data_IF_812727527596
#
_entry.id   IF_812727527596
#
_cell.length_a   1.000
_cell.length_b   1.000
_cell.length_c   1.000
_cell.angle_alpha   90.00
_cell.angle_beta   90.00
_cell.angle_gamma   90.00
#
_symmetry.space_group_name_H-M   'P 1'
#
loop_
_entity.id
_entity.type
_entity.pdbx_description
1 polymer ?
#
# COMPACT_ATOMS: atom_id res chain seq x y z
N UNK A 1 25.58 18.20 19.57
CA UNK A 1 25.16 16.88 18.80
C UNK A 1 25.09 16.08 20.33
N UNK A 2 25.09 16.03 21.41
CA UNK A 2 24.03 15.53 22.14
C UNK A 2 22.65 15.38 22.52
N UNK A 3 21.35 16.47 21.86
CA UNK A 3 19.91 16.45 21.77
C UNK A 3 19.50 15.42 20.72
N UNK A 4 19.90 15.65 19.85
CA UNK A 4 19.86 14.58 18.57
C UNK A 4 19.63 13.20 18.77
N UNK A 5 21.07 12.78 19.66
CA UNK A 5 20.81 11.64 19.77
C UNK A 5 20.31 10.89 21.06
N UNK A 6 19.64 11.96 21.84
CA UNK A 6 19.12 11.37 22.84
C UNK A 6 17.53 11.50 22.57
N UNK A 7 16.91 11.65 21.17
CA UNK A 7 15.71 12.12 20.82
C UNK A 7 15.71 10.73 19.99
N UNK A 8 16.66 10.41 19.33
CA UNK A 8 16.69 9.38 18.21
C UNK A 8 16.89 7.80 19.06
N UNK A 9 17.72 7.82 20.91
CA UNK A 9 17.20 6.94 21.50
C UNK A 9 15.79 6.65 22.13
N UNK A 10 15.30 7.68 22.12
CA UNK A 10 14.26 7.89 22.88
C UNK A 10 12.55 7.37 22.11
N UNK A 11 13.16 7.74 20.41
CA UNK A 11 12.11 6.80 19.56
C UNK A 11 12.25 5.88 19.22
N UNK A 12 13.53 5.35 19.36
CA UNK A 12 14.03 3.63 19.07
C UNK A 12 13.43 2.78 20.45
N UNK A 13 13.47 3.22 21.58
CA UNK A 13 12.96 2.70 23.01
C UNK A 13 11.59 2.64 22.82
N UNK A 14 10.37 4.06 22.02
CA UNK A 14 9.28 3.54 21.86
C UNK A 14 8.93 3.09 20.75
N UNK A 15 9.63 2.73 19.90
CA UNK A 15 9.13 1.94 18.94
C UNK A 15 9.46 0.54 18.93
N UNK A 16 10.75 0.20 20.28
CA UNK A 16 10.94 -1.32 20.50
C UNK A 16 9.50 -1.52 21.67
N UNK A 17 8.90 -0.73 22.28
CA UNK A 17 7.94 -1.09 23.37
C UNK A 17 6.83 -1.54 22.32
N UNK A 18 6.43 -0.77 21.36
CA UNK A 18 5.30 -0.74 20.96
C UNK A 18 5.50 -2.31 20.33
N UNK A 19 6.51 -2.45 19.36
CA UNK A 19 6.87 -3.71 18.70
C UNK A 19 6.81 -4.65 19.62
N UNK A 20 7.30 -5.14 21.05
CA UNK A 20 6.66 -5.78 22.12
C UNK A 20 5.35 -5.65 22.58
N UNK A 21 4.68 -4.88 22.48
CA UNK A 21 3.32 -5.06 23.46
C UNK A 21 2.24 -5.34 21.36
N UNK A 22 3.25 -5.30 20.22
CA UNK A 22 2.69 -6.43 19.44
C UNK A 22 2.67 -8.00 19.15
N UNK A 23 3.76 -8.36 19.76
CA UNK A 23 4.20 -9.63 20.37
C UNK A 23 3.39 -10.28 20.75
N UNK A 24 2.53 -9.45 21.62
CA UNK A 24 1.36 -10.27 22.74
C UNK A 24 -0.13 -10.23 22.22
N UNK A 25 -0.11 -9.59 21.16
CA UNK A 25 -1.88 -9.69 20.95
C UNK A 25 -1.92 -11.08 19.90
N UNK A 26 -2.06 -12.16 19.99
CA UNK A 26 -2.41 -13.16 19.30
C UNK A 26 -3.87 -13.10 18.62
N UNK A 27 -4.20 -12.22 18.19
CA UNK A 27 -5.45 -11.77 17.55
C UNK A 27 -5.34 -11.86 16.11
N UNK A 28 -5.83 -12.54 15.03
CA UNK A 28 -5.50 -12.30 13.73
C UNK A 28 -5.96 -10.63 13.36
N UNK A 29 -5.59 -10.31 12.40
CA UNK A 29 -5.69 -9.00 11.95
C UNK A 29 -7.76 -8.74 11.09
N UNK A 30 -8.28 -8.50 11.14
CA UNK A 30 -9.79 -8.22 10.61
C UNK A 30 -9.28 -8.62 9.33
N UNK A 31 -10.32 -9.07 8.45
CA UNK A 31 -9.76 -9.18 7.40
C UNK A 31 -9.87 -7.82 6.80
N UNK A 32 -9.83 -7.63 5.60
CA UNK A 32 -10.52 -6.26 4.37
C UNK A 32 -11.87 -6.77 4.61
N UNK A 33 -13.26 -5.56 4.47
CA UNK A 33 -14.22 -5.70 4.40
C UNK A 33 -14.50 -5.23 3.22
N UNK A 34 -15.84 -6.22 2.73
CA UNK A 34 -16.21 -6.30 1.16
C UNK A 34 -17.52 -4.60 1.74
N UNK A 35 -17.09 -3.85 0.87
CA UNK A 35 -18.29 -2.49 0.77
C UNK A 35 -19.77 -3.16 0.23
N UNK A 36 -20.97 -2.60 0.79
CA UNK A 36 -21.99 -2.96 0.31
C UNK A 36 -21.92 -2.39 -1.51
N UNK A 37 -23.16 -3.10 -2.44
CA UNK A 37 -22.87 -2.73 -3.47
C UNK A 37 -23.55 -1.20 -3.49
N UNK A 38 -24.29 -1.10 -3.07
CA UNK A 38 -25.22 0.39 -2.74
C UNK A 38 -23.65 1.31 -2.22
N UNK A 39 -22.86 1.25 -1.02
CA UNK A 39 -22.27 2.64 -0.48
C UNK A 39 -21.28 2.78 -1.60
N UNK A 40 -21.15 1.47 -2.25
CA UNK A 40 -19.61 1.76 -3.37
C UNK A 40 -20.35 3.21 -4.38
N UNK A 41 -21.20 2.38 -4.95
CA UNK A 41 -22.04 2.99 -6.36
C UNK A 41 -22.55 4.16 -5.99
N UNK A 42 -22.76 4.31 -4.98
CA UNK A 42 -23.24 6.10 -4.23
C UNK A 42 -21.93 6.60 -4.16
N UNK A 43 -21.00 6.43 -3.87
CA UNK A 43 -19.76 7.16 -3.51
C UNK A 43 -18.69 7.06 -5.27
N UNK A 44 -19.21 6.16 -5.73
CA UNK A 44 -18.29 6.57 -7.18
C UNK A 44 -18.96 7.32 -7.79
N UNK A 45 -21.20 7.69 -7.97
CA UNK A 45 -21.35 8.53 -8.55
C UNK A 45 -20.72 10.02 -8.03
N UNK A 46 -20.93 10.16 -6.68
CA UNK A 46 -20.13 11.64 -5.62
C UNK A 46 -19.06 11.58 -6.92
N UNK A 47 -18.05 10.65 -6.44
CA UNK A 47 -16.36 11.13 -7.36
C UNK A 47 -16.82 11.75 -8.45
N UNK A 48 -17.71 10.68 -9.48
CA UNK A 48 -17.87 10.91 -10.72
C UNK A 48 -18.43 12.11 -11.62
N UNK A 49 -19.31 12.85 -10.34
CA UNK A 49 -19.50 14.10 -10.12
C UNK A 49 -18.94 15.18 -10.26
N UNK A 50 -17.77 14.91 -9.78
CA UNK A 50 -16.34 15.98 -8.77
C UNK A 50 -15.57 15.92 -10.21
N UNK A 51 -15.17 14.38 -10.92
CA UNK A 51 -14.30 14.71 -12.49
C UNK A 51 -15.44 15.48 -13.62
N UNK A 52 -16.92 15.24 -13.91
CA UNK A 52 -17.34 15.81 -14.80
C UNK A 52 -18.06 16.75 -14.32
N UNK A 53 -17.48 17.73 -13.37
CA UNK A 53 -17.88 18.92 -13.86
C UNK A 53 -18.44 20.01 -15.10
N UNK A 54 -19.35 20.22 -14.96
CA UNK A 54 -19.72 20.85 -16.24
C UNK A 54 -20.11 19.83 -17.69
N UNK A 55 -20.13 18.46 -17.25
CA UNK A 55 -20.57 17.56 -18.24
C UNK A 55 -21.85 17.05 -17.85
N UNK A 56 -23.47 17.89 -17.83
CA UNK A 56 -23.94 17.08 -17.32
C UNK A 56 -24.88 15.86 -18.18
N UNK A 57 -24.66 15.82 -19.74
CA UNK A 57 -25.10 14.97 -20.19
C UNK A 57 -24.53 13.24 -20.27
N UNK A 58 -22.77 13.83 -19.89
CA UNK A 58 -22.21 12.54 -19.66
C UNK A 58 -22.34 11.71 -17.97
N UNK A 59 -22.57 12.98 -17.34
CA UNK A 59 -22.83 12.32 -15.78
C UNK A 59 -24.21 11.77 -15.92
N UNK A 60 -25.25 12.32 -16.16
CA UNK A 60 -26.54 11.38 -16.38
C UNK A 60 -27.14 10.42 -16.97
N UNK A 61 -25.69 10.28 -18.11
CA UNK A 61 -25.39 8.55 -18.93
C UNK A 61 -24.63 8.02 -17.61
N UNK A 62 -23.37 8.09 -16.95
CA UNK A 62 -23.61 7.24 -15.71
C UNK A 62 -24.24 7.00 -14.76
N UNK A 63 -25.08 7.66 -14.50
CA UNK A 63 -26.06 7.76 -13.33
C UNK A 63 -27.36 6.68 -13.58
N UNK A 64 -27.63 6.49 -15.01
CA UNK A 64 -28.33 5.66 -15.57
C UNK A 64 -27.86 4.17 -15.61
N UNK A 65 -26.37 4.40 -16.11
CA UNK A 65 -25.40 3.19 -16.21
C UNK A 65 -25.45 2.45 -14.89
N UNK A 66 -25.35 3.32 -14.49
CA UNK A 66 -25.03 2.38 -12.57
C UNK A 66 -25.81 1.94 -12.15
N UNK A 67 -27.00 2.83 -12.56
CA UNK A 67 -28.77 2.07 -11.81
C UNK A 67 -29.00 0.70 -12.65
N UNK A 68 -28.44 0.75 -13.72
CA UNK A 68 -28.77 -0.60 -15.23
C UNK A 68 -27.88 -1.58 -14.24
N UNK A 69 -26.86 -1.22 -14.01
CA UNK A 69 -25.33 -2.22 -13.34
C UNK A 69 -25.80 -3.33 -11.82
N UNK A 70 -26.69 -2.25 -10.90
CA UNK A 70 -27.02 -2.77 -9.97
C UNK A 70 -27.70 -4.37 -10.56
N UNK A 71 -28.57 -4.64 -10.80
CA UNK A 71 -28.59 -6.25 -11.28
C UNK A 71 -27.88 -7.16 -11.57
N UNK A 72 -26.76 -6.43 -12.51
CA UNK A 72 -25.93 -7.43 -12.57
C UNK A 72 -24.76 -7.73 -12.07
N UNK A 73 -24.42 -6.11 -10.97
CA UNK A 73 -24.05 -6.10 -10.17
C UNK A 73 -23.89 -7.17 -8.52
N UNK A 74 -25.38 -8.04 -8.07
CA UNK A 74 -25.52 -8.22 -7.42
C UNK A 74 -25.13 -9.54 -7.14
N UNK A 75 -25.33 -10.46 -8.16
CA UNK A 75 -24.26 -11.84 -8.19
C UNK A 75 -23.21 -11.66 -8.05
N UNK A 76 -22.46 -10.90 -8.65
CA UNK A 76 -21.11 -10.66 -8.59
C UNK A 76 -20.45 -10.07 -6.99
N UNK A 77 -21.44 -9.40 -6.63
CA UNK A 77 -21.32 -8.92 -4.72
C UNK A 77 -21.43 -10.14 -4.08
N UNK A 78 -22.25 -11.09 -4.33
CA UNK A 78 -22.17 -12.70 -3.93
C UNK A 78 -21.17 -13.51 -3.82
N UNK A 79 -20.47 -13.50 -5.02
CA UNK A 79 -19.48 -14.18 -5.55
C UNK A 79 -18.33 -13.59 -4.70
N UNK A 80 -18.32 -12.14 -4.21
CA UNK A 80 -17.01 -11.49 -3.70
C UNK A 80 -16.66 -12.13 -2.17
N UNK A 81 -18.39 -11.92 -1.82
CA UNK A 81 -18.22 -12.17 -0.61
C UNK A 81 -18.16 -13.61 0.13
N UNK A 82 -18.01 -14.20 -1.25
CA UNK A 82 -17.69 -15.96 -1.39
C UNK A 82 -16.12 -16.01 -1.05
N UNK A 83 -15.64 -15.08 -1.99
CA UNK A 83 -14.02 -15.13 -2.17
C UNK A 83 -12.94 -14.58 -0.58
N UNK A 84 -14.15 -13.02 -0.09
CA UNK A 84 -13.76 -12.57 0.72
C UNK A 84 -13.78 -13.95 2.58
N UNK A 85 -14.97 -14.83 2.23
CA UNK A 85 -15.01 -15.73 3.16
C UNK A 85 -13.58 -16.72 3.21
N UNK A 86 -13.44 -16.83 1.83
CA UNK A 86 -12.20 -18.27 1.57
C UNK A 86 -10.60 -17.71 1.46
N UNK A 87 -10.48 -16.55 1.47
CA UNK A 87 -8.97 -15.74 1.50
C UNK A 87 -8.75 -15.26 2.94
N UNK A 88 -7.67 -14.67 3.38
CA UNK A 88 -7.24 -13.63 4.31
C UNK A 88 -7.40 -12.54 3.47
N UNK A 89 -7.66 -11.93 2.70
CA UNK A 89 -7.74 -10.81 1.89
C UNK A 89 -8.02 -11.15 0.50
N UNK A 90 -9.19 -10.62 0.13
CA UNK A 90 -10.05 -10.90 -1.36
C UNK A 90 -9.10 -9.99 -1.85
N UNK A 91 -9.01 -8.67 -2.04
CA UNK A 91 -8.23 -7.59 -2.73
C UNK A 91 -7.00 -7.75 -3.40
N UNK A 92 -6.14 -8.48 -2.56
CA UNK A 92 -4.70 -9.13 -3.07
C UNK A 92 -4.94 -10.33 -4.54
N UNK A 93 -5.77 -10.69 -4.56
CA UNK A 93 -6.55 -11.02 -5.73
C UNK A 93 -6.46 -11.00 -7.20
N UNK A 94 -6.88 -9.52 -6.89
CA UNK A 94 -7.23 -8.58 -8.02
C UNK A 94 -6.42 -7.48 -8.07
N UNK A 95 -5.91 -6.81 -6.74
CA UNK A 95 -5.00 -5.61 -7.17
C UNK A 95 -3.87 -5.96 -7.62
N UNK A 96 -3.24 -7.32 -7.37
CA UNK A 96 -1.67 -6.84 -7.50
C UNK A 96 -1.59 -7.62 -8.97
N UNK A 97 -2.27 -8.50 -9.70
CA UNK A 97 -1.75 -8.81 -10.99
C UNK A 97 -2.53 -7.50 -12.02
N UNK A 98 -3.64 -6.65 -11.34
CA UNK A 98 -3.77 -5.27 -12.45
C UNK A 98 -3.45 -4.10 -12.34
N UNK A 99 -2.87 -4.21 -10.91
CA UNK A 99 -1.91 -2.55 -10.42
C UNK A 99 -0.12 -3.03 -10.97
N UNK A 100 0.32 -4.20 -11.01
CA UNK A 100 2.00 -4.71 -11.46
C UNK A 100 1.65 -5.31 -12.41
N UNK A 101 1.50 -6.97 -12.62
CA UNK A 101 1.73 -7.91 -13.08
C UNK A 101 1.74 -7.81 -14.43
N UNK A 102 0.16 -7.26 -14.78
CA UNK A 102 -0.32 -7.07 -16.34
C UNK A 102 -0.05 -5.98 -17.15
N UNK A 103 0.64 -5.11 -16.20
CA UNK A 103 1.27 -3.78 -16.66
C UNK A 103 2.55 -3.61 -17.36
N UNK A 104 2.35 -3.22 -18.74
CA UNK A 104 2.90 -3.76 -20.19
C UNK A 104 4.17 -2.78 -19.87
N UNK A 105 3.87 -1.24 -18.97
CA UNK A 105 5.36 -0.15 -19.19
C UNK A 105 6.71 -0.85 -19.14
N UNK A 106 7.50 -0.18 -19.28
CA UNK A 106 8.60 -0.38 -18.37
C UNK A 106 8.55 -0.04 -17.00
N UNK A 107 9.26 -0.82 -15.82
CA UNK A 107 9.21 -0.44 -14.61
C UNK A 107 10.15 0.51 -14.52
N UNK A 108 10.87 1.26 -15.31
CA UNK A 108 12.07 2.62 -14.72
C UNK A 108 10.94 3.64 -14.87
N UNK A 109 10.72 4.63 -14.22
CA UNK A 109 10.11 5.94 -13.94
C UNK A 109 8.71 5.60 -13.64
N UNK A 110 7.97 4.13 -14.53
CA UNK A 110 6.60 4.17 -14.58
C UNK A 110 6.27 3.54 -13.31
N UNK A 111 7.04 2.57 -12.61
CA UNK A 111 6.40 1.66 -11.48
C UNK A 111 7.40 1.88 -10.67
N UNK A 112 9.19 1.43 -10.61
CA UNK A 112 9.67 1.45 -9.43
C UNK A 112 9.83 2.82 -8.99
N UNK A 113 9.88 3.07 -7.64
CA UNK A 113 9.59 4.22 -7.25
C UNK A 113 11.78 4.47 -6.88
N UNK A 114 12.19 5.55 -6.85
CA UNK A 114 13.11 5.49 -6.49
C UNK A 114 13.32 6.37 -5.08
N UNK A 115 14.20 6.07 -4.43
CA UNK A 115 14.77 6.48 -3.28
C UNK A 115 16.35 7.09 -3.30
N UNK A 116 16.63 8.49 -2.71
CA UNK A 116 18.14 9.21 -3.14
C UNK A 116 18.11 9.39 -1.64
N UNK A 117 19.44 8.64 -1.51
CA UNK A 117 20.53 9.08 -0.10
C UNK A 117 20.99 10.38 0.03
N UNK A 118 21.47 10.70 1.21
CA UNK A 118 22.20 12.15 1.10
C UNK A 118 23.08 11.85 0.96
N UNK A 119 23.56 12.97 0.36
CA UNK A 119 24.76 13.09 -0.67
C UNK A 119 26.35 12.88 0.10
N UNK A 120 27.17 11.42 0.09
CA UNK A 120 28.23 11.48 0.56
C UNK A 120 29.25 11.91 -0.22
N UNK A 121 30.49 12.08 0.06
CA UNK A 121 31.84 12.71 -0.68
C UNK A 121 32.29 11.14 -0.31
N UNK A 122 33.28 11.17 -1.46
CA UNK A 122 34.09 9.71 -1.23
C UNK A 122 35.55 10.56 -1.94
N UNK A 123 36.60 10.52 -0.89
CA UNK A 123 38.07 11.10 -1.41
C UNK A 123 38.51 10.11 -2.09
N UNK A 124 38.50 8.83 -1.99
CA UNK A 124 39.44 7.72 -2.58
C UNK A 124 38.28 6.39 -2.62
N UNK A 125 38.95 5.57 -3.22
CA UNK A 125 38.00 4.25 -3.58
C UNK A 125 37.94 3.27 -2.34
N UNK A 126 39.01 3.36 -1.58
CA UNK A 126 38.55 3.09 -0.28
C UNK A 126 37.30 3.69 0.41
N UNK A 127 37.11 4.95 0.45
CA UNK A 127 36.17 5.65 1.30
C UNK A 127 35.18 4.73 0.48
N UNK A 128 34.69 4.78 -0.31
CA UNK A 128 33.67 4.08 -1.34
C UNK A 128 33.20 2.39 -0.84
N UNK A 129 34.31 1.93 -0.59
CA UNK A 129 34.09 0.43 -0.52
C UNK A 129 33.89 0.24 1.28
N UNK A 130 34.49 0.91 1.91
CA UNK A 130 34.21 1.35 3.39
C UNK A 130 32.56 1.55 3.69
N UNK A 131 32.09 2.37 2.40
CA UNK A 131 30.54 2.69 3.10
C UNK A 131 30.25 1.78 2.15
N UNK A 132 30.16 1.26 1.00
CA UNK A 132 29.35 0.18 0.62
C UNK A 132 29.03 -1.25 1.72
N UNK A 133 30.27 -1.20 2.13
CA UNK A 133 30.48 -2.69 3.26
C UNK A 133 29.75 -2.27 4.52
N UNK A 134 29.80 -0.90 4.91
CA UNK A 134 28.68 -0.66 6.05
C UNK A 134 27.65 -0.37 6.06
N UNK A 135 26.90 -0.24 4.56
CA UNK A 135 25.51 -0.01 3.92
C UNK A 135 24.61 -1.24 4.05
N UNK A 136 25.85 -2.69 3.67
CA UNK A 136 25.54 -4.03 3.03
C UNK A 136 25.63 -4.56 4.76
N UNK A 137 26.13 -4.08 5.34
CA UNK A 137 26.06 -4.84 7.35
C UNK A 137 24.81 -4.18 7.20
N UNK A 138 24.61 -3.09 7.45
CA UNK A 138 23.17 -2.47 8.15
C UNK A 138 21.97 -3.02 7.10
N UNK A 139 21.88 -3.59 6.12
CA UNK A 139 20.92 -4.14 5.69
C UNK A 139 20.74 -5.57 5.96
N UNK A 140 21.96 -5.94 6.40
CA UNK A 140 22.01 -7.78 6.81
C UNK A 140 21.57 -7.75 8.59
N UNK A 141 21.94 -6.24 8.93
CA UNK A 141 21.61 -6.24 10.68
C UNK A 141 19.79 -6.28 10.47
N UNK A 142 19.39 -5.38 9.82
CA UNK A 142 17.95 -4.83 9.10
C UNK A 142 16.98 -6.54 9.27
N UNK A 143 17.69 -6.96 8.15
CA UNK A 143 16.85 -8.67 7.72
C UNK A 143 17.19 -9.60 8.74
N UNK A 144 17.83 -9.70 9.97
CA UNK A 144 18.27 -10.17 11.19
C UNK A 144 16.86 -10.28 12.09
N UNK A 145 16.57 -8.71 12.24
CA UNK A 145 15.74 -8.29 13.19
C UNK A 145 14.39 -8.88 12.47
N UNK A 146 14.04 -9.12 10.53
CA UNK A 146 12.73 -9.57 10.49
C UNK A 146 12.48 -11.18 10.61
N UNK A 147 13.77 -12.08 10.57
CA UNK A 147 13.93 -13.15 10.39
C UNK A 147 13.54 -13.17 12.10
N UNK A 148 13.35 -12.55 13.12
CA UNK A 148 13.64 -12.97 14.78
C UNK A 148 12.14 -12.56 15.22
#
# INVERSE_FOLDING_TARGET
>A
MRIVSLFLKKQLLSTQIAYRNLKTVKTALPKPPVPTLEATLDRYLEYAAVVAVGQRASLATTHDAAQKFVRQATPLQEQLLEISQKSPNWATKFWLPEMYMRVRMPTPVNSNPGYIFPKVKFETQEDHIKYTALLTRGLLEYKNLIDT
#
